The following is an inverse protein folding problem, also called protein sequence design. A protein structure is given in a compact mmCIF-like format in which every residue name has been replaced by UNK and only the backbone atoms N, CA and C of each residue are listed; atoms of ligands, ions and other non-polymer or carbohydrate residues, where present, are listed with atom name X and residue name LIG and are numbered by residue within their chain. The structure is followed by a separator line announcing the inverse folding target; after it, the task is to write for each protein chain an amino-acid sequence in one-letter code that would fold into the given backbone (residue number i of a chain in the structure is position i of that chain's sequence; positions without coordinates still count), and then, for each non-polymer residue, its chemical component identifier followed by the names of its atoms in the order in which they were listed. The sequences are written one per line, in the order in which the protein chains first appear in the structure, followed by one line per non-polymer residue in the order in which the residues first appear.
data_IF_804316989340
#
_entry.id   IF_804316989340
#
_cell.length_a   1.000
_cell.length_b   1.000
_cell.length_c   1.000
_cell.angle_alpha   90.00
_cell.angle_beta   90.00
_cell.angle_gamma   90.00
#
_symmetry.space_group_name_H-M   'P 1'
#
loop_
_entity.id
_entity.type
_entity.pdbx_description
1 polymer ?
#
# COMPACT_ATOMS: atom_id res chain seq x y z
N UNK A 1 -16.20 24.58 1.35
CA UNK A 1 -15.57 23.35 0.43
C UNK A 1 -14.69 22.88 1.03
N UNK A 2 -14.64 21.29 0.95
CA UNK A 2 -13.70 20.69 2.36
C UNK A 2 -12.42 20.45 1.23
N UNK A 3 -11.30 20.29 1.87
CA UNK A 3 -10.01 20.53 1.61
C UNK A 3 -9.84 19.34 1.03
N UNK A 4 -8.43 18.87 -0.47
CA UNK A 4 -8.29 17.61 -0.72
C UNK A 4 -7.77 16.74 0.76
N UNK A 5 -7.28 17.28 1.68
CA UNK A 5 -6.75 16.71 2.80
C UNK A 5 -8.14 15.77 3.45
N UNK A 6 -9.10 16.54 3.48
CA UNK A 6 -10.46 15.98 4.57
C UNK A 6 -11.05 14.97 3.81
N UNK A 7 -11.52 14.83 2.16
CA UNK A 7 -10.91 13.90 1.51
C UNK A 7 -10.99 12.54 1.30
N UNK A 8 -9.31 12.61 1.84
CA UNK A 8 -8.53 11.58 1.67
C UNK A 8 -8.43 11.15 2.97
N UNK A 9 -8.78 11.98 4.16
CA UNK A 9 -9.16 11.81 5.40
C UNK A 9 -10.44 10.34 5.47
N UNK A 10 -11.28 10.97 5.26
CA UNK A 10 -12.53 10.55 4.93
C UNK A 10 -12.82 9.46 3.96
N UNK A 11 -12.06 9.57 2.98
CA UNK A 11 -11.92 8.20 2.23
C UNK A 11 -11.07 7.20 3.29
N UNK A 12 -10.19 7.53 3.40
CA UNK A 12 -9.30 6.31 4.89
C UNK A 12 -10.14 5.71 6.01
N UNK A 13 -10.89 6.83 6.18
CA UNK A 13 -11.96 6.10 7.56
C UNK A 13 -12.96 5.16 7.68
N UNK A 14 -13.44 5.78 6.46
CA UNK A 14 -14.42 5.20 5.59
C UNK A 14 -13.99 3.29 4.98
N UNK A 15 -12.68 3.46 4.79
CA UNK A 15 -12.22 2.00 3.71
C UNK A 15 -11.58 0.79 4.86
N UNK A 16 -12.08 -0.17 4.56
CA UNK A 16 -11.61 -1.53 5.27
C UNK A 16 -10.43 -1.86 4.46
N UNK A 17 -10.27 -1.41 3.36
CA UNK A 17 -8.86 -1.67 2.40
C UNK A 17 -8.34 -0.85 1.64
N UNK A 18 -7.42 -1.49 0.74
CA UNK A 18 -7.11 -0.20 -0.34
C UNK A 18 -6.84 -1.01 -1.62
N UNK A 19 -6.92 -0.74 -2.71
CA UNK A 19 -6.68 -1.01 -3.93
C UNK A 19 -5.97 -0.41 -4.63
N UNK A 20 -4.86 -0.56 -5.16
CA UNK A 20 -4.63 0.46 -6.72
C UNK A 20 -4.44 -0.34 -7.90
N UNK A 21 -5.45 0.76 -8.84
CA UNK A 21 -5.08 0.34 -9.71
C UNK A 21 -4.65 1.05 -10.79
N UNK A 22 -4.12 0.63 -12.25
CA UNK A 22 -3.42 1.34 -13.00
C UNK A 22 -3.83 2.65 -12.97
N UNK A 23 -2.80 3.72 -12.42
CA UNK A 23 -3.00 5.35 -12.92
C UNK A 23 -2.19 6.54 -12.71
N UNK A 24 -2.41 7.39 -12.90
CA UNK A 24 -1.81 8.57 -13.06
C UNK A 24 -1.26 8.95 -11.49
N UNK A 25 -0.31 10.12 -11.54
CA UNK A 25 -0.08 11.01 -10.74
C UNK A 25 -1.08 10.97 -8.99
N UNK A 26 -2.18 10.76 -9.53
CA UNK A 26 -3.07 11.29 -7.95
C UNK A 26 -2.81 9.58 -7.32
N UNK A 27 -3.53 8.46 -8.24
CA UNK A 27 -3.40 6.98 -7.98
C UNK A 27 -1.71 6.85 -7.27
N UNK A 28 -0.84 6.91 -7.69
CA UNK A 28 0.21 6.92 -6.93
C UNK A 28 0.76 7.89 -5.63
N UNK A 29 0.09 8.90 -5.65
CA UNK A 29 0.19 9.63 -4.12
C UNK A 29 -0.62 9.39 -3.13
N UNK A 30 -1.80 8.66 -3.51
CA UNK A 30 -2.68 7.78 -2.45
C UNK A 30 -2.30 6.64 -2.20
N UNK A 31 -1.74 5.76 -2.97
CA UNK A 31 -1.37 4.96 -3.05
C UNK A 31 0.27 4.58 -1.68
N UNK A 32 1.00 6.03 -2.15
CA UNK A 32 2.52 6.03 -1.31
C UNK A 32 1.95 6.67 -0.12
N UNK A 33 0.80 7.10 0.30
CA UNK A 33 0.56 7.89 1.43
C UNK A 33 -0.07 6.89 2.52
N UNK A 34 -1.11 6.13 2.00
CA UNK A 34 -1.75 5.06 2.79
C UNK A 34 -0.67 3.78 3.59
N UNK A 35 0.37 3.85 2.47
CA UNK A 35 1.74 2.64 2.66
C UNK A 35 2.48 3.34 3.89
N UNK A 36 2.93 4.58 3.48
CA UNK A 36 3.57 5.34 4.86
C UNK A 36 2.79 5.08 5.81
N UNK A 37 1.83 5.51 6.05
CA UNK A 37 0.56 5.40 7.31
C UNK A 37 0.49 3.56 8.07
N UNK A 38 0.53 2.78 6.94
CA UNK A 38 0.84 1.88 7.52
C UNK A 38 2.22 1.58 8.04
N UNK A 39 3.38 1.65 7.70
CA UNK A 39 4.25 1.73 7.92
C UNK A 39 5.25 2.32 9.37
N UNK A 40 3.97 3.31 9.16
CA UNK A 40 4.36 4.10 10.96
C UNK A 40 3.60 3.41 11.46
N UNK A 41 3.08 2.59 10.98
CA UNK A 41 1.68 1.32 12.33
C UNK A 41 0.58 2.16 12.57
N UNK A 42 0.27 3.07 11.66
CA UNK A 42 -0.91 4.41 11.80
C UNK A 42 -2.28 3.18 11.94
N UNK A 43 -2.11 1.95 11.10
CA UNK A 43 -2.97 0.78 11.05
C UNK A 43 -2.72 -0.33 10.05
N UNK A 44 -3.69 -1.22 9.90
CA UNK A 44 -2.58 -2.55 9.41
C UNK A 44 -4.17 -3.07 8.34
N UNK A 45 -4.98 -1.87 7.65
CA UNK A 45 -5.79 -2.12 6.59
C UNK A 45 -4.91 -2.95 5.50
N UNK A 46 -5.44 -4.03 4.67
CA UNK A 46 -5.15 -4.33 3.66
C UNK A 46 -4.61 -3.36 2.34
N UNK A 47 -3.52 -3.47 1.67
CA UNK A 47 -3.14 -2.49 0.71
C UNK A 47 -2.89 -3.62 -0.14
N UNK A 48 -3.67 -3.61 -1.86
CA UNK A 48 -2.90 -4.44 -2.64
C UNK A 48 -2.89 -3.75 -4.16
N UNK A 49 -2.47 -3.95 -4.65
CA UNK A 49 -2.01 -3.94 -6.13
C UNK A 49 -2.36 -4.13 -6.97
N UNK A 50 -3.07 -4.06 -8.07
CA UNK A 50 -3.42 -4.68 -9.00
C UNK A 50 -2.46 -4.61 -10.26
N UNK A 51 -1.59 -4.99 -10.62
CA UNK A 51 -0.78 -5.16 -11.55
C UNK A 51 -1.02 -6.07 -13.22
N UNK A 52 -2.52 -5.16 -13.83
CA UNK A 52 -2.37 -5.32 -15.22
C UNK A 52 -1.77 -4.89 -15.97
N UNK A 53 -1.40 -6.27 -16.91
CA UNK A 53 -0.43 -6.03 -17.54
C UNK A 53 1.19 -5.39 -17.42
N UNK A 54 1.62 -5.82 -16.27
CA UNK A 54 3.22 -5.17 -15.45
C UNK A 54 2.96 -3.67 -15.51
N UNK A 55 2.39 -3.35 -15.26
CA UNK A 55 1.78 -1.41 -15.33
C UNK A 55 2.59 -0.91 -13.87
N UNK A 56 2.55 -1.72 -12.76
CA UNK A 56 3.74 -0.82 -11.87
C UNK A 56 4.75 -1.68 -11.54
N UNK A 57 5.32 -2.12 -12.72
CA UNK A 57 6.72 -3.19 -12.52
C UNK A 57 8.00 -1.69 -12.36
N UNK A 58 7.82 -0.11 -13.34
CA UNK A 58 8.68 0.72 -13.09
C UNK A 58 8.47 1.02 -11.59
N UNK A 59 7.47 1.32 -11.10
CA UNK A 59 7.15 1.49 -9.41
C UNK A 59 7.75 0.73 -8.74
N UNK A 60 7.82 -0.71 -8.79
CA UNK A 60 8.53 -1.67 -8.07
C UNK A 60 9.94 -1.01 -8.06
N UNK A 61 10.57 -1.51 -9.40
CA UNK A 61 11.97 -0.92 -9.48
C UNK A 61 12.73 0.00 -8.60
N UNK A 62 11.92 1.18 -8.93
CA UNK A 62 12.08 2.45 -8.39
C UNK A 62 12.07 2.05 -6.73
N UNK A 63 10.98 1.28 -6.28
CA UNK A 63 11.14 1.38 -4.93
C UNK A 63 12.66 0.06 -4.46
N UNK A 64 12.56 -0.51 -5.36
CA UNK A 64 13.82 -1.46 -5.06
C UNK A 64 15.49 -0.68 -4.86
N UNK A 65 14.87 0.69 -5.87
CA UNK A 65 16.11 1.49 -5.67
C UNK A 65 16.12 2.18 -4.47
N UNK A 66 15.51 2.68 -3.68
CA UNK A 66 15.42 3.13 -2.65
C UNK A 66 15.60 2.89 -1.44
N UNK A 67 14.89 1.10 -1.36
CA UNK A 67 15.91 0.83 -0.04
C UNK A 67 17.14 0.04 -0.79
N UNK A 68 17.61 -0.42 -1.82
CA UNK A 68 18.98 -0.59 -1.55
C UNK A 68 20.11 0.19 -1.68
N UNK A 69 19.33 1.59 -1.84
CA UNK A 69 20.48 3.07 -1.61
C UNK A 69 20.07 3.77 -0.21
N UNK A 70 19.41 3.12 0.89
CA UNK A 70 19.57 3.14 2.15
C UNK A 70 18.77 3.80 2.29
N UNK A 71 18.06 4.67 1.80
CA UNK A 71 16.37 5.57 1.83
C UNK A 71 15.34 5.30 2.27
N UNK A 72 15.11 3.63 2.42
CA UNK A 72 13.61 3.38 3.17
C UNK A 72 14.47 1.86 3.67
N UNK A 73 13.83 2.21 4.78
CA UNK A 73 14.03 0.70 5.91
C UNK A 73 13.20 0.01 6.07
N UNK A 74 13.30 -1.62 5.84
CA UNK A 74 12.54 -3.08 6.32
C UNK A 74 11.88 -3.02 4.72
N UNK A 75 11.05 -4.32 5.10
CA UNK A 75 10.86 -4.82 3.71
C UNK A 75 9.34 -4.04 3.00
N UNK A 76 9.72 -2.88 2.87
CA UNK A 76 8.43 -2.49 1.91
C UNK A 76 7.40 -3.11 1.32
N UNK A 77 7.90 -4.03 0.59
CA UNK A 77 7.44 -5.28 -0.31
C UNK A 77 6.09 -6.33 0.91
N UNK A 78 6.26 -5.68 1.93
CA UNK A 78 5.36 -6.48 2.73
C UNK A 78 4.33 -5.72 2.87
N UNK A 79 4.35 -4.29 2.28
CA UNK A 79 3.36 -3.14 3.03
C UNK A 79 1.98 -3.86 1.96
N UNK A 80 2.12 -4.25 0.94
CA UNK A 80 1.11 -4.16 0.24
C UNK A 80 1.18 -5.53 -0.40
N UNK A 81 0.17 -6.54 -0.68
CA UNK A 81 0.15 -7.76 -1.58
C UNK A 81 -0.07 -7.17 -3.41
N UNK A 82 0.60 -7.94 -4.40
CA UNK A 82 0.46 -7.48 -5.69
C UNK A 82 -0.12 -8.97 -6.32
N UNK A 83 -1.27 -8.08 -6.96
CA UNK A 83 -2.38 -9.51 -7.82
C UNK A 83 -2.34 -8.88 -9.39
N UNK A 84 -2.24 -9.83 -10.18
CA UNK A 84 -2.03 -9.76 -11.92
C UNK A 84 -3.67 -9.47 -12.46
N UNK A 85 -5.14 -9.79 -11.52
CA UNK A 85 -6.38 -9.83 -12.11
C UNK A 85 -7.27 -9.54 -10.78
N UNK A 86 -8.78 -9.10 -11.57
CA UNK A 86 -9.26 -8.38 -10.41
C UNK A 86 -10.02 -9.35 -9.76
N UNK A 87 -9.94 -10.52 -10.14
CA UNK A 87 -10.60 -11.75 -9.04
C UNK A 87 -9.64 -12.09 -8.04
N UNK A 88 -8.36 -11.81 -8.22
CA UNK A 88 -7.73 -11.90 -7.08
C UNK A 88 -7.44 -10.88 -5.82
N UNK A 89 -8.44 -9.85 -6.08
CA UNK A 89 -8.05 -8.50 -5.14
C UNK A 89 -9.04 -8.78 -3.77
N UNK A 90 -9.60 -10.01 -4.11
CA UNK A 90 -10.95 -10.23 -2.47
C UNK A 90 -9.92 -11.16 -1.45
N UNK A 91 -9.49 -11.95 -2.46
CA UNK A 91 -8.47 -13.38 -1.92
C UNK A 91 -7.33 -12.82 -1.11
N UNK A 92 -6.71 -11.59 -1.87
CA UNK A 92 -5.05 -10.83 -1.41
C UNK A 92 -5.82 -10.23 -0.04
N UNK A 93 -6.93 -9.69 -0.01
CA UNK A 93 -7.33 -8.81 0.78
C UNK A 93 -8.32 -9.28 2.04
N UNK A 94 -8.19 -10.83 2.10
CA UNK A 94 -9.04 -11.52 3.01
C UNK A 94 -7.45 -12.26 3.85
N UNK A 95 -6.48 -12.31 2.79
CA UNK A 95 -5.48 -13.14 2.78
C UNK A 95 -4.72 -12.09 3.96
N UNK A 96 -4.22 -10.40 3.88
CA UNK A 96 -3.73 -9.49 4.46
C UNK A 96 -4.31 -9.45 5.58
N UNK A 97 -5.77 -9.16 5.57
CA UNK A 97 -6.55 -9.20 6.62
C UNK A 97 -6.34 -10.08 7.96
N UNK A 98 -6.16 -11.15 7.55
CA UNK A 98 -5.64 -12.26 8.73
C UNK A 98 -4.58 -11.58 9.41
N UNK A 99 -4.72 -11.74 11.17
CA UNK A 99 -3.11 -11.31 11.60
C UNK A 99 -2.29 -11.99 11.60
N UNK A 100 -1.27 -11.67 11.16
CA UNK A 100 0.49 -12.02 11.10
C UNK A 100 0.77 -12.42 12.35
N UNK A 101 1.59 -12.83 12.85
CA UNK A 101 2.48 -12.84 14.35
C UNK A 101 2.64 -11.60 14.46
N UNK A 102 2.20 -11.28 15.94
CA UNK A 102 2.53 -9.76 16.00
C UNK A 102 4.31 -9.43 15.97
N UNK A 103 5.18 -8.88 14.98
CA UNK A 103 5.45 -8.56 14.48
C UNK A 103 6.60 -7.81 15.97
N UNK A 104 7.18 -8.66 16.70
CA UNK A 104 8.38 -7.86 17.90
C UNK A 104 8.66 -6.46 17.47
N UNK A 105 8.33 -5.06 18.13
CA UNK A 105 8.55 -4.06 18.08
C UNK A 105 10.47 -3.79 17.74
N UNK A 106 10.49 -3.04 16.48
CA UNK A 106 11.82 -2.80 16.48
C UNK A 106 11.59 -1.52 16.57
N UNK A 107 12.41 -1.09 17.86
CA UNK A 107 12.93 0.04 18.31
C UNK A 107 13.25 0.87 17.20
N UNK A 108 13.01 2.15 17.12
CA UNK A 108 13.65 3.62 16.57
C UNK A 108 15.26 3.55 17.21
#
# INVERSE_FOLDING_TARGET
TDSMHSRKQRMFELADAFVALPGGLGTLDETIEVATWKQLGLHAKPIVILDAAGYWGALSALLTSVVDGGFAYGDIQTLWSVVDSAEQVFDAIDAAARPGPKAASARL
#
